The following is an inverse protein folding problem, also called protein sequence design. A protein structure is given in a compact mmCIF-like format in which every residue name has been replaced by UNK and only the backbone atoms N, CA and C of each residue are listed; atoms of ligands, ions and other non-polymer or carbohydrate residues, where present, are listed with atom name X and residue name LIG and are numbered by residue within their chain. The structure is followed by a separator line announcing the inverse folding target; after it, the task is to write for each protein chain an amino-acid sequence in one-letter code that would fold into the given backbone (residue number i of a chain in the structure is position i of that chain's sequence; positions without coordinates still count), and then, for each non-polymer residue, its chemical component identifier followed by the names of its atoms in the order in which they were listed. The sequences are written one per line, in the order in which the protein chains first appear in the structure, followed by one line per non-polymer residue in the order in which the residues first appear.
data_IF_344990521255
#
_entry.id   IF_344990521255
#
_cell.length_a   1.000
_cell.length_b   1.000
_cell.length_c   1.000
_cell.angle_alpha   90.00
_cell.angle_beta   90.00
_cell.angle_gamma   90.00
#
_symmetry.space_group_name_H-M   'P 1'
#
loop_
_entity.id
_entity.type
_entity.pdbx_description
1 polymer ?
#
# COMPACT_ATOMS: atom_id res chain seq x y z
N UNK A 1 -6.77 11.10 -7.74
CA UNK A 1 -6.41 9.66 -7.33
C UNK A 1 -7.00 9.31 -5.96
N UNK A 2 -7.65 8.03 -5.77
CA UNK A 2 -7.46 7.60 -4.16
C UNK A 2 -5.77 6.75 -4.13
N UNK A 3 -6.10 6.36 -2.29
CA UNK A 3 -5.10 6.01 -1.74
C UNK A 3 -4.40 4.38 -2.55
N UNK A 4 -5.76 3.79 -2.86
CA UNK A 4 -5.78 2.48 -3.56
C UNK A 4 -4.58 2.43 -4.72
N UNK A 5 -4.68 3.57 -5.77
CA UNK A 5 -4.31 3.88 -6.98
C UNK A 5 -3.20 4.48 -6.40
N UNK A 6 -2.65 4.94 -5.92
CA UNK A 6 -1.50 6.05 -5.40
C UNK A 6 -0.76 4.56 -4.63
N UNK A 7 -1.52 3.25 -4.28
CA UNK A 7 -0.15 2.55 -3.77
C UNK A 7 0.13 1.07 -4.84
N UNK A 8 -1.02 1.53 -5.82
CA UNK A 8 -0.62 0.29 -7.31
C UNK A 8 0.24 1.27 -7.84
N UNK A 9 0.49 2.29 -8.27
CA UNK A 9 1.48 2.74 -8.26
C UNK A 9 2.62 2.71 -7.95
N UNK A 10 2.85 2.84 -7.07
CA UNK A 10 4.30 3.12 -5.71
C UNK A 10 4.61 1.52 -6.00
N UNK A 11 3.60 0.42 -5.99
CA UNK A 11 3.97 -0.74 -5.91
C UNK A 11 4.64 -1.22 -7.71
N UNK A 12 4.03 -0.47 -8.65
CA UNK A 12 4.63 -0.74 -9.80
C UNK A 12 6.10 0.02 -10.08
N UNK A 13 5.73 1.10 -9.78
CA UNK A 13 7.22 1.72 -10.09
C UNK A 13 8.26 1.46 -9.16
N UNK A 14 8.06 0.80 -7.91
CA UNK A 14 9.11 0.24 -7.13
C UNK A 14 9.49 -1.06 -7.19
N UNK A 15 8.69 -1.82 -8.00
CA UNK A 15 8.92 -2.86 -7.85
C UNK A 15 8.51 -3.99 -6.81
N UNK A 16 7.32 -3.36 -5.87
CA UNK A 16 7.66 -3.85 -5.06
C UNK A 16 6.12 -4.85 -4.86
N UNK A 17 6.97 -6.32 -4.07
CA UNK A 17 5.64 -7.57 -3.61
C UNK A 17 4.83 -6.49 -2.10
N UNK A 18 3.49 -7.31 -2.16
CA UNK A 18 3.07 -7.10 -1.35
C UNK A 18 3.20 -6.49 -0.18
N UNK A 19 3.82 -8.17 0.19
CA UNK A 19 5.08 -8.65 1.66
C UNK A 19 5.87 -7.16 2.03
N UNK A 20 6.46 -7.00 0.82
CA UNK A 20 7.50 -5.25 1.04
C UNK A 20 6.92 -4.70 1.53
N UNK A 21 5.30 -4.26 0.75
CA UNK A 21 4.60 -2.85 1.62
C UNK A 21 4.18 -3.25 2.46
N UNK A 22 3.99 -4.87 3.15
CA UNK A 22 3.36 -4.90 4.66
C UNK A 22 4.72 -4.44 5.57
N UNK A 23 5.77 -5.14 5.46
CA UNK A 23 7.05 -4.89 6.42
C UNK A 23 7.70 -3.31 6.20
N UNK A 24 7.38 -2.54 5.18
CA UNK A 24 7.69 -1.42 5.19
C UNK A 24 6.89 0.05 5.97
N UNK A 25 5.53 -0.22 5.74
CA UNK A 25 4.26 0.31 6.91
C UNK A 25 3.64 -0.57 8.22
N UNK A 26 4.38 -1.38 8.17
CA UNK A 26 4.71 -2.33 9.61
C UNK A 26 2.73 -2.89 9.37
N UNK A 27 2.47 -3.32 9.28
CA UNK A 27 1.13 -4.02 8.86
C UNK A 27 1.46 -5.45 8.59
N UNK A 28 0.48 -6.22 8.38
CA UNK A 28 0.20 -7.73 8.03
C UNK A 28 -0.31 -7.71 6.45
N UNK A 29 0.76 -8.93 6.07
CA UNK A 29 0.15 -8.69 4.54
C UNK A 29 -1.33 -8.78 3.84
N UNK A 30 -2.29 -9.07 5.08
CA UNK A 30 -3.48 -9.26 5.07
C UNK A 30 -4.24 -8.02 5.15
N UNK A 31 -3.60 -7.13 5.67
CA UNK A 31 -4.04 -5.79 5.76
C UNK A 31 -3.70 -4.85 3.98
N UNK A 32 -2.78 -5.18 3.94
CA UNK A 32 -2.64 -4.51 2.19
C UNK A 32 -3.02 -5.30 0.84
N UNK A 33 -3.53 -6.50 1.62
CA UNK A 33 -4.54 -7.52 0.57
C UNK A 33 -5.76 -7.01 0.54
N UNK A 34 -6.75 -6.17 1.52
CA UNK A 34 -7.49 -5.67 1.91
C UNK A 34 -7.68 -4.22 0.86
N UNK A 35 -6.43 -3.71 1.44
CA UNK A 35 -6.43 -2.16 0.55
C UNK A 35 -6.01 -1.89 -0.74
N UNK A 36 -5.66 -3.13 -1.14
CA UNK A 36 -6.08 -3.55 -2.70
C UNK A 36 -7.32 -4.11 -3.53
N UNK A 37 -8.02 -4.66 -2.43
CA UNK A 37 -8.98 -5.24 -2.90
C UNK A 37 -10.17 -4.45 -3.74
N UNK A 38 -11.07 -4.54 -4.45
CA UNK A 38 -11.89 -3.96 -5.29
C UNK A 38 -12.64 -3.08 -4.33
N UNK A 39 -13.05 -2.15 -4.56
CA UNK A 39 -14.54 -1.25 -4.09
C UNK A 39 -15.91 -2.41 -3.74
N UNK A 40 -15.78 -3.18 -4.61
CA UNK A 40 -16.60 -4.13 -4.86
C UNK A 40 -16.78 -5.21 -3.46
N UNK A 41 -15.78 -5.45 -3.39
CA UNK A 41 -15.22 -6.68 -2.61
C UNK A 41 -15.54 -6.14 -1.19
N UNK A 42 -16.45 -7.35 0.10
CA UNK A 42 -16.58 -7.35 1.00
C UNK A 42 -15.40 -7.31 1.79
N UNK A 43 -13.90 -7.45 1.33
CA UNK A 43 -12.79 -7.41 2.17
C UNK A 43 -12.22 -6.58 1.83
N UNK A 44 -12.73 -5.11 1.07
CA UNK A 44 -12.00 -3.98 0.57
C UNK A 44 -11.39 -2.94 2.18
N UNK A 45 -10.69 -2.46 2.29
CA UNK A 45 -10.88 -1.41 2.94
C UNK A 45 -9.87 -0.38 2.62
N UNK A 46 -9.81 0.66 3.02
CA UNK A 46 -10.05 2.23 2.94
C UNK A 46 -7.99 2.25 3.17
N UNK A 47 -7.02 2.16 2.59
CA UNK A 47 -5.75 2.79 3.45
C UNK A 47 -5.55 4.01 3.51
N UNK A 48 -5.40 4.25 4.91
CA UNK A 48 -5.37 5.54 5.36
C UNK A 48 -4.50 6.12 4.93
N UNK A 49 -4.48 7.63 4.79
CA UNK A 49 -3.48 8.84 4.14
C UNK A 49 -2.06 8.74 5.32
N UNK A 50 -2.18 8.46 6.30
CA UNK A 50 -0.63 7.95 7.12
C UNK A 50 -0.01 6.78 6.81
N UNK A 51 -0.60 5.95 6.14
CA UNK A 51 -0.12 4.55 5.96
C UNK A 51 0.58 4.90 4.33
N UNK A 52 -0.14 5.70 3.39
CA UNK A 52 0.41 6.07 2.09
C UNK A 52 1.32 6.78 2.49
N UNK A 53 1.29 7.83 3.25
CA UNK A 53 2.17 9.24 3.24
C UNK A 53 3.59 8.50 4.03
N UNK A 54 3.36 7.10 4.74
CA UNK A 54 4.51 6.37 5.57
C UNK A 54 5.42 5.89 4.27
N UNK A 55 4.88 5.36 3.30
CA UNK A 55 4.91 4.35 2.32
C UNK A 55 5.97 4.99 1.37
N UNK A 56 5.45 6.37 1.46
CA UNK A 56 6.27 7.07 0.23
C UNK A 56 7.48 7.86 0.78
N UNK A 57 7.34 8.25 2.20
CA UNK A 57 8.84 8.61 3.12
C UNK A 57 9.78 7.54 2.77
N UNK A 58 9.11 6.48 3.39
CA UNK A 58 10.33 4.79 3.69
C UNK A 58 10.68 4.76 1.86
N UNK A 59 10.27 4.57 1.11
CA UNK A 59 10.92 4.71 -0.42
C UNK A 59 11.54 6.13 -1.03
N UNK A 60 11.49 7.16 -0.17
CA UNK A 60 12.58 8.15 -0.74
C UNK A 60 13.79 7.83 0.46
N UNK A 61 13.71 7.08 1.51
CA UNK A 61 14.71 6.36 2.28
C UNK A 61 15.54 5.46 1.95
N UNK A 62 14.83 5.01 0.82
CA UNK A 62 15.69 3.67 0.38
C UNK A 62 17.01 3.96 -1.06
N UNK A 63 16.46 5.00 -0.96
CA UNK A 63 17.65 5.18 -2.53
C UNK A 63 18.93 5.71 -1.98
#
# INVERSE_FOLDING_TARGET
MNNREKLMDLMSLHKLERREVADLVRVKRETVDHWLASHESKHSEVMPDMAIELLELKLKQRT
#
